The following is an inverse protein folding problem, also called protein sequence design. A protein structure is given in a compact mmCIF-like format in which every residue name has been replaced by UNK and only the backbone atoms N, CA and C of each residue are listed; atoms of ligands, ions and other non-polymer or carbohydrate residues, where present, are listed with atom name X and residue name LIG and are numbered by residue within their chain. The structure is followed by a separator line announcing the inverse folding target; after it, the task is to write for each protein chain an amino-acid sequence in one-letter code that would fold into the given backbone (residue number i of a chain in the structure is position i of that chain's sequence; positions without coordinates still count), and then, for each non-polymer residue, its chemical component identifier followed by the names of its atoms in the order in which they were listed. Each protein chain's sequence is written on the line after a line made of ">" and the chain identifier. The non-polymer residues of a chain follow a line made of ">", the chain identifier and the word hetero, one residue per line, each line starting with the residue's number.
data_IF_241572058862
#
_entry.id   IF_241572058862
#
_cell.length_a   1.000
_cell.length_b   1.000
_cell.length_c   1.000
_cell.angle_alpha   90.00
_cell.angle_beta   90.00
_cell.angle_gamma   90.00
#
_symmetry.space_group_name_H-M   'P 1'
#
loop_
_entity.id
_entity.type
_entity.pdbx_description
1 polymer ?
#
# COMPACT_ATOMS: atom_id res chain seq x y z
N UNK A 1 -11.22 22.63 7.92
CA UNK A 1 -9.92 22.17 7.80
C UNK A 1 -9.35 21.72 9.36
N UNK A 2 -9.26 20.77 9.61
CA UNK A 2 -8.20 19.97 10.75
C UNK A 2 -6.87 20.15 10.63
N UNK A 3 -5.68 20.84 11.02
CA UNK A 3 -4.47 21.14 11.38
C UNK A 3 -3.96 19.70 10.78
N UNK A 4 -3.55 19.78 9.98
CA UNK A 4 -2.96 18.34 8.69
C UNK A 4 -1.47 18.03 10.48
N UNK A 5 -1.15 16.61 10.81
CA UNK A 5 0.11 16.29 11.87
C UNK A 5 0.81 16.33 10.99
N UNK A 6 2.27 16.71 11.42
CA UNK A 6 3.34 16.62 11.38
C UNK A 6 4.52 16.07 11.82
N UNK A 7 5.46 15.67 11.12
CA UNK A 7 6.59 14.54 11.47
C UNK A 7 7.59 14.92 13.09
N UNK A 8 7.42 16.71 12.59
CA UNK A 8 7.86 17.08 13.83
C UNK A 8 7.25 17.28 15.12
N UNK A 9 6.00 17.82 14.88
CA UNK A 9 4.96 17.71 16.09
C UNK A 9 5.10 16.28 16.96
N UNK A 10 5.18 15.35 15.95
CA UNK A 10 5.14 13.51 16.23
C UNK A 10 6.75 13.65 17.13
N UNK A 11 7.64 13.71 16.76
CA UNK A 11 9.02 14.18 17.22
C UNK A 11 8.79 14.41 19.24
N UNK A 12 8.19 15.91 18.37
CA UNK A 12 8.55 16.87 19.66
C UNK A 12 7.44 16.07 21.24
N UNK A 13 6.13 15.27 20.28
CA UNK A 13 5.42 14.58 21.36
C UNK A 13 6.14 13.36 22.25
N UNK A 14 6.92 12.41 21.34
CA UNK A 14 7.21 11.11 21.42
C UNK A 14 8.45 11.24 23.02
N UNK A 15 7.58 9.93 23.67
CA UNK A 15 8.54 9.98 25.12
C UNK A 15 9.02 8.56 24.45
N UNK A 16 8.54 7.74 24.22
CA UNK A 16 8.61 6.12 24.09
C UNK A 16 9.17 5.76 22.32
N UNK A 17 10.04 4.58 22.50
CA UNK A 17 10.02 4.62 20.70
C UNK A 17 8.66 4.34 19.62
N UNK A 18 8.91 4.69 18.72
CA UNK A 18 7.71 5.01 17.56
C UNK A 18 8.73 4.53 16.08
N UNK A 19 7.18 3.41 15.47
CA UNK A 19 7.39 3.90 13.54
C UNK A 19 7.89 5.13 13.41
N UNK A 20 8.59 5.52 12.00
CA UNK A 20 7.86 7.08 11.73
C UNK A 20 7.89 6.79 9.92
N UNK A 21 7.32 7.61 9.55
CA UNK A 21 7.24 7.67 8.34
C UNK A 21 7.97 7.77 7.13
N UNK A 22 9.60 7.92 7.56
CA UNK A 22 10.73 7.61 6.49
C UNK A 22 10.86 6.10 6.97
N UNK A 23 10.68 5.63 7.75
CA UNK A 23 11.03 4.41 8.00
C UNK A 23 9.71 3.15 6.65
N UNK A 24 8.56 3.97 6.83
CA UNK A 24 7.49 3.09 6.21
C UNK A 24 8.15 3.30 4.60
N UNK A 25 8.24 4.98 4.42
CA UNK A 25 8.22 5.08 2.86
C UNK A 25 9.89 4.35 2.76
N UNK A 26 10.91 4.15 3.31
CA UNK A 26 12.48 3.35 2.80
C UNK A 26 11.79 1.87 2.64
N UNK A 27 10.63 1.11 3.19
CA UNK A 27 10.11 0.26 2.81
C UNK A 27 9.32 0.28 1.39
N UNK A 28 7.98 1.31 1.46
CA UNK A 28 7.53 1.37 0.38
C UNK A 28 8.29 1.37 -0.90
N UNK A 29 9.44 1.59 -1.32
CA UNK A 29 10.66 2.14 -1.86
C UNK A 29 10.88 0.42 -2.58
N UNK A 30 10.68 0.08 -1.74
CA UNK A 30 10.86 -1.70 -2.07
C UNK A 30 10.02 -2.70 -2.65
N UNK A 31 8.91 -1.53 -2.18
CA UNK A 31 7.21 -2.51 -3.09
C UNK A 31 7.25 -2.55 -4.04
N UNK A 32 7.54 -3.70 -4.81
CA UNK A 32 7.00 -4.40 -6.16
C UNK A 32 5.78 -4.79 -6.72
N UNK A 33 5.56 -4.29 -7.95
CA UNK A 33 3.85 -5.01 -7.84
C UNK A 33 3.66 -5.95 -9.12
N UNK A 34 2.30 -6.95 -9.11
CA UNK A 34 2.23 -7.54 -10.20
C UNK A 34 0.66 -7.08 -10.39
N UNK A 35 0.18 -7.28 -11.66
CA UNK A 35 -0.75 -6.67 -12.58
C UNK A 35 -1.11 -7.86 -13.33
N UNK A 36 -2.50 -8.64 -12.75
CA UNK A 36 -3.16 -9.37 -13.76
C UNK A 36 -4.46 -8.56 -14.09
N UNK A 37 -4.75 -8.48 -15.55
CA UNK A 37 -5.90 -8.06 -16.26
C UNK A 37 -7.00 -9.13 -16.77
N UNK A 38 -8.23 -8.59 -16.33
CA UNK A 38 -9.12 -9.69 -16.95
C UNK A 38 -8.97 -11.07 -16.80
N UNK A 39 -8.68 -11.10 -15.44
CA UNK A 39 -8.92 -12.60 -14.99
C UNK A 39 -9.96 -13.83 -15.32
N UNK A 40 -9.96 -14.65 -15.90
CA UNK A 40 -11.25 -15.50 -16.02
C UNK A 40 -11.94 -14.64 -17.24
N UNK A 41 -11.32 -13.68 -17.84
CA UNK A 41 -12.62 -13.24 -18.97
C UNK A 41 -13.25 -12.02 -17.91
N UNK A 42 -12.91 -11.50 -16.99
CA UNK A 42 -13.66 -10.79 -16.23
C UNK A 42 -13.64 -9.05 -16.83
N UNK A 43 -13.96 -7.90 -16.39
CA UNK A 43 -14.00 -6.67 -16.27
C UNK A 43 -12.66 -6.08 -15.37
N UNK A 44 -12.35 -6.79 -14.70
CA UNK A 44 -11.58 -6.50 -13.28
C UNK A 44 -9.82 -6.69 -14.01
N UNK A 45 -9.21 -5.45 -12.92
CA UNK A 45 -7.86 -5.85 -12.72
C UNK A 45 -6.85 -5.50 -11.50
N UNK A 46 -6.75 -6.44 -11.21
CA UNK A 46 -5.58 -6.94 -10.01
C UNK A 46 -4.44 -6.66 -9.81
N UNK A 47 -3.98 -5.61 -9.08
CA UNK A 47 -2.53 -5.46 -8.64
C UNK A 47 -2.11 -5.90 -7.49
N UNK A 48 -1.18 -7.00 -7.03
CA UNK A 48 -0.85 -7.76 -5.93
C UNK A 48 1.08 -6.98 -5.87
N UNK A 49 0.52 -6.23 -4.32
CA UNK A 49 1.76 -5.86 -3.76
C UNK A 49 3.25 -6.79 -3.10
N UNK A 50 4.13 -7.07 -3.17
CA UNK A 50 5.14 -7.55 -2.91
C UNK A 50 6.03 -6.96 -2.27
N UNK A 51 6.87 -7.12 -0.93
CA UNK A 51 7.99 -6.29 -0.27
C UNK A 51 9.39 -7.13 -0.66
N UNK A 52 9.91 -6.76 -1.77
CA UNK A 52 11.41 -7.38 -2.31
C UNK A 52 10.78 -8.20 -3.02
N UNK A 53 9.95 -8.51 -3.85
CA UNK A 53 9.15 -9.41 -4.75
C UNK A 53 8.72 -10.57 -3.92
N UNK A 54 8.97 -10.64 -3.13
CA UNK A 54 8.66 -11.97 -2.11
C UNK A 54 7.08 -11.88 -1.76
N UNK A 55 7.79 -11.18 -0.35
CA UNK A 55 6.43 -10.97 1.42
C UNK A 55 5.50 -10.27 0.26
N UNK A 56 4.17 -10.91 0.12
CA UNK A 56 2.76 -10.40 0.24
C UNK A 56 2.02 -9.51 1.29
N UNK A 57 2.28 -8.15 0.86
CA UNK A 57 1.45 -7.13 1.29
C UNK A 57 0.28 -6.49 1.13
N UNK A 58 -0.33 -6.92 0.01
CA UNK A 58 -1.26 -6.34 -0.22
C UNK A 58 -2.41 -6.73 -1.86
N UNK A 59 -3.61 -6.89 -1.83
CA UNK A 59 -4.09 -7.10 -3.03
C UNK A 59 -4.93 -5.63 -3.67
N UNK A 60 -4.77 -4.76 -4.81
CA UNK A 60 -5.50 -3.74 -4.89
C UNK A 60 -6.31 -4.48 -5.90
N UNK A 61 -7.24 -3.96 -6.29
CA UNK A 61 -8.39 -4.19 -7.60
C UNK A 61 -8.91 -2.83 -8.11
N UNK A 62 -9.64 -3.26 -9.03
CA UNK A 62 -10.33 -2.01 -9.56
C UNK A 62 -11.20 -2.86 -10.76
N UNK A 63 -12.53 -2.42 -11.03
CA UNK A 63 -13.21 -3.30 -12.07
C UNK A 63 -14.20 -2.15 -12.99
N UNK A 64 -14.51 -2.62 -14.22
CA UNK A 64 -15.79 -1.47 -14.60
C UNK A 64 -16.78 -2.88 -15.14
N UNK A 65 -18.01 -1.96 -14.86
CA UNK A 65 -19.40 -2.52 -15.42
C UNK A 65 -19.24 -3.53 -16.77
N UNK A 66 -18.65 -2.94 -18.10
CA UNK A 66 -19.31 -3.34 -19.29
C UNK A 66 -17.46 -3.58 -19.90
N UNK A 67 -17.85 -4.57 -20.44
CA UNK A 67 -16.38 -5.38 -21.18
C UNK A 67 -16.00 -4.04 -22.25
N UNK A 68 -16.90 -3.28 -23.08
CA UNK A 68 -16.24 -2.01 -23.99
C UNK A 68 -16.08 -0.57 -23.07
N UNK A 69 -16.00 -0.87 -22.14
CA UNK A 69 -15.30 0.33 -21.26
C UNK A 69 -14.50 -0.18 -20.57
N UNK A 70 -13.86 -1.50 -20.71
CA UNK A 70 -12.32 -2.08 -20.02
C UNK A 70 -11.44 -0.88 -20.47
N UNK A 71 -10.34 -0.30 -19.78
CA UNK A 71 -9.09 0.20 -20.09
C UNK A 71 -8.27 0.03 -19.14
N UNK A 72 -6.72 -0.79 -20.00
CA UNK A 72 -6.04 -1.45 -19.47
C UNK A 72 -5.31 -0.34 -18.13
N UNK A 73 -4.66 0.88 -18.98
CA UNK A 73 -3.77 1.66 -18.18
C UNK A 73 -4.71 2.45 -16.88
N UNK A 74 -5.98 2.80 -17.19
CA UNK A 74 -6.73 3.01 -16.63
C UNK A 74 -7.33 2.34 -14.76
N UNK A 75 -7.23 0.99 -15.24
CA UNK A 75 -7.51 -0.33 -14.26
C UNK A 75 -6.53 -0.14 -13.67
N UNK A 76 -4.92 -0.69 -14.32
CA UNK A 76 -3.92 -0.91 -13.67
C UNK A 76 -3.95 0.32 -12.27
N UNK A 77 -3.94 1.29 -13.20
CA UNK A 77 -3.33 2.88 -12.12
C UNK A 77 -4.04 3.09 -11.04
N UNK A 78 -5.58 2.41 -10.84
CA UNK A 78 -6.64 2.37 -9.89
C UNK A 78 -6.33 1.32 -9.04
N UNK A 79 -5.94 0.10 -9.20
CA UNK A 79 -5.59 -1.10 -8.73
C UNK A 79 -4.47 -0.89 -8.01
N UNK A 80 -3.48 -0.29 -8.88
CA UNK A 80 -2.20 -0.20 -8.06
C UNK A 80 -2.10 0.94 -7.30
N UNK A 81 -2.74 1.85 -6.99
CA UNK A 81 -3.23 2.54 -6.50
C UNK A 81 -4.01 2.47 -4.82
N UNK A 82 -4.37 1.44 -4.97
CA UNK A 82 -5.41 0.86 -4.22
C UNK A 82 -4.43 -0.11 -3.48
N UNK A 83 -4.08 -0.96 -4.35
CA UNK A 83 -2.64 -1.70 -3.63
C UNK A 83 -1.37 -1.11 -2.99
N UNK A 84 -1.35 -0.06 -2.91
CA UNK A 84 0.23 0.55 -2.26
C UNK A 84 -0.48 1.25 -1.02
N UNK A 85 -1.58 1.79 -1.37
CA UNK A 85 -2.34 2.18 0.03
C UNK A 85 -2.34 1.21 1.30
N UNK A 86 -2.93 -0.07 0.89
CA UNK A 86 -3.38 -1.40 1.56
C UNK A 86 -1.62 -1.71 2.15
N UNK A 87 -0.54 -1.63 1.25
CA UNK A 87 0.86 -2.31 1.51
C UNK A 87 1.40 -1.58 2.41
N UNK A 88 1.10 0.11 2.32
CA UNK A 88 1.54 1.42 3.21
C UNK A 88 1.35 0.29 4.59
N UNK A 89 -0.37 0.88 4.76
CA UNK A 89 -1.35 0.07 5.64
C UNK A 89 -0.71 -1.40 6.75
N UNK A 90 -0.18 -1.60 5.88
CA UNK A 90 0.34 -2.99 6.21
C UNK A 90 1.72 -3.15 6.79
N UNK A 91 2.47 -2.15 6.43
CA UNK A 91 3.72 -2.14 6.63
C UNK A 91 3.73 -1.40 8.01
N UNK A 92 2.92 -0.18 8.87
CA UNK A 92 3.08 0.59 9.31
C UNK A 92 2.30 -0.73 10.76
N UNK A 93 1.47 -1.75 10.77
CA UNK A 93 1.31 -2.38 11.06
C UNK A 93 2.33 -3.82 11.74
N UNK A 94 2.40 -4.27 10.77
CA UNK A 94 4.25 -5.03 10.49
C UNK A 94 5.24 -4.25 11.56
N UNK A 95 5.11 -3.03 10.77
CA UNK A 95 6.44 -2.61 11.97
C UNK A 95 6.18 -2.16 13.50
N UNK A 96 5.34 -1.62 14.01
CA UNK A 96 4.28 -1.66 14.91
C UNK A 96 4.88 -2.98 15.70
N UNK A 97 4.38 -3.95 15.41
CA UNK A 97 4.12 -4.94 15.84
C UNK A 97 5.85 -5.47 16.54
N UNK A 98 6.33 -5.73 15.44
CA UNK A 98 8.23 -5.59 15.14
C UNK A 98 8.68 -4.81 16.47
N UNK A 99 8.02 -3.32 16.92
CA UNK A 99 8.84 -2.54 17.95
C UNK A 99 8.33 -2.81 19.14
N UNK A 100 7.03 -3.39 19.35
CA UNK A 100 6.36 -4.23 20.52
C UNK A 100 6.87 -5.25 20.80
N UNK A 101 7.29 -6.29 20.12
CA UNK A 101 7.92 -7.48 20.24
C UNK A 101 9.83 -7.32 20.68
N UNK A 102 10.32 -6.13 19.76
CA UNK A 102 11.34 -5.96 20.63
C UNK A 102 11.58 -4.74 21.82
N UNK A 103 10.83 -4.78 22.11
CA UNK A 103 10.52 -3.96 23.28
C UNK A 103 10.77 -4.90 24.93
#
# INVERSE_FOLDING_TARGET
>A
MSKAVTEQELQEKAVAPRVTKDQIDALMDRVTYVTVQQPGDTTSTFVHAFLDGKFFLATGFSACVSKENFNADIGERLAKGNAAKNAENKLWELEGYRLFASA
#
